data_IF_798080711729
#
_entry.id   IF_798080711729
#
_cell.length_a   1.000
_cell.length_b   1.000
_cell.length_c   1.000
_cell.angle_alpha   90.00
_cell.angle_beta   90.00
_cell.angle_gamma   90.00
#
_symmetry.space_group_name_H-M   'P 1'
#
loop_
_entity.id
_entity.type
_entity.pdbx_description
1 polymer ?
#
# COMPACT_ATOMS: atom_id res chain seq x y z
N UNK A 1 17.43 14.71 -6.05
CA UNK A 1 16.61 13.44 -7.22
C UNK A 1 16.12 13.85 -8.20
N UNK A 2 16.47 13.29 -9.35
CA UNK A 2 15.79 13.39 -10.51
C UNK A 2 14.72 13.53 -10.96
N UNK A 3 14.41 14.73 -11.76
CA UNK A 3 13.05 14.90 -12.04
C UNK A 3 12.28 14.04 -13.02
N UNK A 4 13.43 13.43 -13.56
CA UNK A 4 13.08 12.57 -15.11
C UNK A 4 12.05 11.62 -14.65
N UNK A 5 11.42 12.09 -16.18
CA UNK A 5 9.69 10.99 -16.23
C UNK A 5 10.05 9.58 -15.80
N UNK A 6 11.24 8.96 -16.17
CA UNK A 6 11.43 7.55 -15.50
C UNK A 6 11.39 7.35 -13.77
N UNK A 7 11.70 7.96 -13.50
CA UNK A 7 12.00 8.00 -12.01
C UNK A 7 10.48 8.06 -10.86
N UNK A 8 9.86 8.91 -11.71
CA UNK A 8 8.18 8.80 -11.59
C UNK A 8 7.23 7.86 -11.85
N UNK A 9 7.93 7.19 -12.78
CA UNK A 9 7.02 5.96 -14.02
C UNK A 9 7.90 5.06 -12.65
N UNK A 10 8.73 4.65 -11.98
CA UNK A 10 9.46 3.83 -11.46
C UNK A 10 8.62 3.51 -9.95
N UNK A 11 8.53 5.49 -9.49
CA UNK A 11 7.44 5.36 -7.91
C UNK A 11 6.47 4.64 -8.37
N UNK A 12 5.75 5.48 -9.36
CA UNK A 12 4.66 4.92 -9.31
C UNK A 12 4.15 2.99 -9.33
N UNK A 13 4.93 2.85 -10.38
CA UNK A 13 5.36 0.86 -10.08
C UNK A 13 5.18 0.25 -8.88
N UNK A 14 6.08 1.08 -7.97
CA UNK A 14 5.73 0.84 -6.50
C UNK A 14 4.42 0.40 -6.07
N UNK A 15 3.47 0.93 -6.47
CA UNK A 15 2.15 0.65 -6.03
C UNK A 15 1.83 -0.78 -6.80
N UNK A 16 2.13 -0.83 -7.64
CA UNK A 16 1.85 -2.43 -8.78
C UNK A 16 2.65 -3.06 -7.67
N UNK A 17 3.93 -2.88 -7.63
CA UNK A 17 4.70 -4.09 -6.91
C UNK A 17 4.28 -4.05 -5.50
N UNK A 18 3.46 -3.27 -4.75
CA UNK A 18 2.99 -3.68 -3.11
C UNK A 18 1.55 -4.52 -3.37
N UNK A 19 1.16 -4.38 -4.61
CA UNK A 19 -0.69 -4.99 -4.66
C UNK A 19 0.28 -6.12 -5.05
N UNK A 20 1.44 -6.80 -5.50
CA UNK A 20 2.00 -7.98 -6.24
C UNK A 20 2.38 -8.89 -4.90
N UNK A 21 3.12 -7.85 -3.94
CA UNK A 21 3.69 -8.90 -2.53
C UNK A 21 2.04 -9.19 -1.91
N UNK A 22 0.96 -7.78 -1.27
CA UNK A 22 -0.33 -8.45 -1.31
C UNK A 22 -0.80 -9.61 -1.74
N UNK A 23 -0.65 -9.46 -2.92
CA UNK A 23 -1.84 -10.82 -4.24
C UNK A 23 -0.87 -12.30 -3.63
N UNK A 24 0.46 -12.12 -3.52
CA UNK A 24 1.45 -13.40 -3.26
C UNK A 24 0.73 -13.70 -1.43
N UNK A 25 1.13 -12.78 -0.68
CA UNK A 25 0.39 -13.39 0.67
C UNK A 25 -1.25 -14.29 0.59
N UNK A 26 -1.69 -13.53 -0.27
CA UNK A 26 -3.46 -13.75 -0.38
C UNK A 26 -3.44 -15.23 -0.90
N UNK A 27 -2.24 -15.98 -2.39
CA UNK A 27 -2.48 -16.98 -2.65
C UNK A 27 -1.60 -17.78 -1.74
N UNK A 28 -0.45 -17.65 -0.79
CA UNK A 28 -0.20 -18.44 -0.30
C UNK A 28 -1.05 -19.28 1.23
N UNK A 29 -1.97 -18.34 1.87
CA UNK A 29 -2.77 -18.40 2.61
C UNK A 29 -3.88 -18.96 2.00
N UNK A 30 -4.18 -18.80 0.98
CA UNK A 30 -5.52 -18.83 0.26
C UNK A 30 -5.62 -20.47 0.66
N UNK A 31 -5.12 -21.64 0.34
CA UNK A 31 -4.98 -22.72 0.65
C UNK A 31 -5.92 -23.39 2.07
N UNK A 32 -4.90 -22.71 3.03
CA UNK A 32 -5.00 -23.14 4.46
C UNK A 32 -6.73 -22.11 4.97
N UNK A 33 -6.97 -21.37 4.14
CA UNK A 33 -8.60 -20.91 4.56
C UNK A 33 -9.51 -22.09 4.12
N UNK A 34 -8.97 -22.17 2.66
CA UNK A 34 -10.25 -23.23 2.24
C UNK A 34 -10.53 -24.85 3.01
N UNK A 35 -9.11 -25.19 3.67
CA UNK A 35 -9.29 -26.46 4.24
C UNK A 35 -9.78 -26.21 5.46
N UNK A 36 -9.92 -24.79 6.22
CA UNK A 36 -10.06 -24.60 7.14
C UNK A 36 -12.26 -23.90 7.62
N UNK A 37 -12.48 -23.61 6.11
CA UNK A 37 -13.61 -22.83 6.15
C UNK A 37 -14.79 -24.24 5.73
N UNK A 38 -15.52 -24.48 6.07
CA UNK A 38 -16.85 -25.21 5.79
C UNK A 38 -17.17 -25.24 4.53
N UNK A 39 -17.79 -26.40 3.39
CA UNK A 39 -18.07 -25.51 1.89
C UNK A 39 -19.27 -24.55 1.89
N UNK A 40 -19.97 -24.28 3.23
CA UNK A 40 -21.61 -23.57 2.95
C UNK A 40 -20.53 -22.04 3.69
N UNK A 41 -19.45 -22.30 4.46
CA UNK A 41 -18.97 -20.96 4.70
C UNK A 41 -18.00 -20.47 4.22
N UNK A 42 -16.97 -21.08 2.89
CA UNK A 42 -16.09 -20.40 2.55
C UNK A 42 -16.10 -19.35 1.66
N UNK A 43 -17.09 -18.56 0.94
CA UNK A 43 -17.38 -17.37 0.14
C UNK A 43 -17.31 -16.48 1.45
N UNK A 44 -17.80 -16.47 2.62
CA UNK A 44 -17.53 -15.84 3.55
C UNK A 44 -16.00 -15.76 4.44
N UNK A 45 -15.59 -16.85 4.33
CA UNK A 45 -14.25 -17.21 5.01
C UNK A 45 -13.34 -16.25 3.60
N UNK A 46 -13.10 -16.42 2.52
CA UNK A 46 -12.70 -15.93 1.78
C UNK A 46 -12.85 -14.23 1.26
N UNK A 47 -13.89 -13.73 1.69
CA UNK A 47 -14.31 -12.54 1.69
C UNK A 47 -13.72 -11.89 3.13
N UNK A 48 -13.69 -12.21 4.09
CA UNK A 48 -13.16 -12.02 4.87
C UNK A 48 -11.63 -11.80 4.85
N UNK A 49 -11.20 -13.11 4.63
CA UNK A 49 -9.52 -13.06 4.74
C UNK A 49 -9.07 -12.15 3.35
N UNK A 50 -9.60 -12.24 2.61
CA UNK A 50 -9.54 -10.44 1.64
C UNK A 50 -9.20 -9.14 2.04
N UNK A 51 -10.26 -9.02 2.65
CA UNK A 51 -10.14 -7.62 3.29
C UNK A 51 -9.32 -7.42 4.75
N UNK A 52 -8.71 -8.77 5.16
CA UNK A 52 -7.72 -8.54 5.97
C UNK A 52 -6.26 -8.81 5.37
N UNK A 53 -6.30 -9.47 4.06
CA UNK A 53 -5.25 -8.95 3.41
C UNK A 53 -4.76 -7.32 2.87
N UNK A 54 -6.29 -6.93 2.04
CA UNK A 54 -6.55 -5.59 2.34
C UNK A 54 -6.00 -4.33 3.17
N UNK A 55 -6.48 -4.85 4.22
CA UNK A 55 -5.61 -4.37 5.51
C UNK A 55 -4.16 -3.89 5.62
N UNK A 56 -3.05 -4.95 5.24
CA UNK A 56 -1.83 -5.07 4.92
C UNK A 56 -1.46 -4.34 3.60
N UNK A 57 -2.30 -4.75 2.68
CA UNK A 57 -1.82 -3.74 1.45
C UNK A 57 -2.06 -2.63 1.36
N UNK A 58 -3.13 -1.64 2.28
CA UNK A 58 -3.62 -0.58 2.64
C UNK A 58 -1.85 0.36 3.48
N UNK A 59 -1.58 -0.95 4.25
CA UNK A 59 -0.45 -0.25 5.43
C UNK A 59 0.91 -0.11 4.69
N UNK A 60 1.44 -0.94 3.65
CA UNK A 60 2.27 -1.10 2.79
C UNK A 60 2.10 0.07 2.68
N UNK A 61 0.75 0.38 1.24
CA UNK A 61 1.27 1.29 0.07
C UNK A 61 0.92 2.53 0.46
N UNK A 62 0.16 2.68 1.67
CA UNK A 62 0.04 3.98 2.33
C UNK A 62 1.58 4.27 2.98
N UNK A 63 2.37 3.79 3.67
CA UNK A 63 3.46 4.12 4.41
C UNK A 63 4.61 4.34 3.21
N UNK A 64 4.39 3.69 2.24
CA UNK A 64 5.22 3.83 0.85
C UNK A 64 5.55 5.08 0.73
N UNK A 65 4.04 5.71 -0.11
CA UNK A 65 3.81 6.91 -0.46
C UNK A 65 4.03 7.71 0.81
N UNK A 66 3.58 8.05 1.51
CA UNK A 66 3.89 8.51 2.74
C UNK A 66 5.62 9.34 2.61
N UNK A 67 6.54 7.62 3.03
CA UNK A 67 8.07 7.63 3.01
C UNK A 67 8.59 8.60 1.66
N UNK A 68 7.89 8.21 0.66
CA UNK A 68 8.44 8.89 -0.55
C UNK A 68 7.79 10.05 -0.62
N UNK A 69 6.64 10.60 -0.04
CA UNK A 69 6.52 12.32 -0.03
C UNK A 69 7.83 12.94 0.98
N UNK A 70 7.94 12.37 2.19
CA UNK A 70 8.66 13.53 2.68
C UNK A 70 10.48 13.48 2.69
N UNK A 71 10.50 12.55 1.50
CA UNK A 71 11.99 12.76 0.86
C UNK A 71 11.72 13.70 -0.60
N UNK A 72 10.80 13.79 -1.30
CA UNK A 72 9.83 14.63 -2.33
C UNK A 72 10.16 15.67 -1.89
N UNK A 73 9.64 16.50 -0.12
CA UNK A 73 9.35 17.12 0.21
C UNK A 73 10.88 18.19 1.21
N UNK A 74 11.84 17.22 1.12
CA UNK A 74 12.83 18.05 1.53
C UNK A 74 13.26 18.56 0.06
N UNK A 75 13.65 20.18 0.22
CA UNK A 75 14.13 21.02 -0.32
C UNK A 75 15.71 20.49 -1.10
N UNK A 76 16.17 19.81 -1.94
CA UNK A 76 17.09 19.27 -2.72
C UNK A 76 16.56 19.54 -4.04
N UNK A 77 17.13 21.05 -4.61
CA UNK A 77 16.51 21.17 -5.97
C UNK A 77 15.88 22.57 -6.04
N UNK A 78 15.22 23.01 -5.21
CA UNK A 78 13.90 24.22 -5.03
C UNK A 78 12.67 23.34 -5.96
N UNK A 79 12.66 22.31 -5.96
CA UNK A 79 11.13 21.48 -6.58
C UNK A 79 10.39 21.17 -5.58
N UNK A 80 9.03 22.23 -5.08
CA UNK A 80 8.03 22.11 -4.65
C UNK A 80 7.02 20.95 -5.19
N UNK A 81 7.31 19.71 -4.75
CA UNK A 81 5.86 18.77 -5.49
C UNK A 81 4.93 18.97 -4.83
N UNK A 82 3.44 19.02 -5.64
CA UNK A 82 2.14 19.31 -5.56
C UNK A 82 1.71 18.12 -4.57
N UNK A 83 1.09 18.40 -3.82
CA UNK A 83 0.50 17.36 -2.62
C UNK A 83 -0.45 16.02 -3.30
N UNK A 84 -0.94 16.64 -4.50
CA UNK A 84 -1.21 15.53 -5.00
C UNK A 84 -0.51 14.52 -5.62
N UNK A 85 0.05 14.80 -5.85
CA UNK A 85 1.58 14.00 -6.95
C UNK A 85 1.03 12.18 -6.21
N UNK A 86 0.72 11.99 -5.23
CA UNK A 86 0.47 10.58 -4.65
C UNK A 86 -0.45 9.79 -5.52
N UNK A 87 -1.52 10.38 -5.82
CA UNK A 87 -3.01 10.24 -7.44
C UNK A 87 -2.46 9.22 -8.59
N UNK A 88 -1.26 10.48 -9.48
CA UNK A 88 -0.35 9.79 -10.26
C UNK A 88 0.16 8.47 -10.37
N UNK A 89 1.28 8.56 -8.98
CA UNK A 89 1.27 7.44 -8.86
C UNK A 89 0.74 6.19 -8.23
N UNK A 90 -0.14 6.32 -7.80
CA UNK A 90 -1.44 5.56 -7.63
C UNK A 90 -2.41 5.34 -9.15
N UNK A 91 -2.51 6.03 -10.22
CA UNK A 91 -2.58 6.31 -11.08
C UNK A 91 -1.53 5.11 -12.11
N UNK A 92 -0.64 5.65 -12.36
CA UNK A 92 0.45 4.85 -12.92
C UNK A 92 1.05 3.46 -12.45
N UNK A 93 1.47 2.94 -11.06
CA UNK A 93 0.71 1.94 -10.75
C UNK A 93 -0.02 0.86 -10.64
N UNK A 94 -1.54 1.65 -10.93
CA UNK A 94 -3.08 0.66 -11.48
C UNK A 94 -2.52 0.17 -12.89
N UNK A 95 -2.05 0.99 -13.84
CA UNK A 95 -2.01 0.76 -14.90
C UNK A 95 -2.09 -1.02 -15.39
N UNK A 96 -0.33 -1.33 -15.19
CA UNK A 96 -0.57 -2.78 -15.28
C UNK A 96 -1.15 -3.48 -14.80
N UNK A 97 -2.19 -3.13 -13.95
CA UNK A 97 -2.62 -4.28 -12.57
C UNK A 97 -3.90 -4.30 -13.58
N UNK A 98 -4.88 -3.14 -14.10
CA UNK A 98 -6.32 -3.05 -14.80
C UNK A 98 -5.81 -3.74 -16.55
N UNK A 99 -4.69 -3.30 -16.86
CA UNK A 99 -4.37 -4.30 -17.92
C UNK A 99 -4.17 -5.88 -18.05
N UNK A 100 -3.80 -6.53 -17.18
CA UNK A 100 -3.27 -7.57 -17.13
C UNK A 100 -4.88 -8.68 -16.79
N UNK A 101 -5.48 -7.42 -15.88
CA UNK A 101 -7.23 -7.58 -15.97
C UNK A 101 -8.03 -7.50 -17.11
N UNK A 102 -7.99 -6.77 -18.00
CA UNK A 102 -8.70 -6.72 -18.79
C UNK A 102 -8.65 -7.88 -19.41
N UNK A 103 -6.71 -8.38 -19.60
CA UNK A 103 -6.70 -9.11 -20.73
C UNK A 103 -6.94 -10.44 -20.47
N UNK A 104 -7.09 -10.68 -19.29
CA UNK A 104 -7.82 -11.69 -18.57
C UNK A 104 -9.46 -11.62 -19.30
N UNK A 105 -10.17 -10.92 -18.69
CA UNK A 105 -11.45 -11.09 -19.12
C UNK A 105 -11.92 -11.25 -20.78
N UNK A 106 -10.88 -10.08 -21.59
CA UNK A 106 -10.97 -10.75 -23.02
C UNK A 106 -10.86 -12.11 -24.25
N UNK A 107 -9.96 -12.79 -22.99
CA UNK A 107 -9.42 -13.62 -23.24
C UNK A 107 -10.90 -14.83 -23.74
N UNK A 108 -11.28 -15.86 -24.69
CA UNK A 108 -12.23 -16.53 -24.44
C UNK A 108 -11.54 -17.97 -24.14
N UNK A 109 -12.36 -18.01 -23.00
CA UNK A 109 -12.31 -20.09 -22.79
C UNK A 109 -13.36 -21.12 -23.22
N UNK A 110 -12.81 -22.04 -23.69
CA UNK A 110 -14.49 -23.13 -23.62
C UNK A 110 -14.87 -23.11 -22.73
N UNK A 111 -16.15 -23.58 -22.99
CA UNK A 111 -17.52 -23.85 -22.00
C UNK A 111 -16.49 -24.40 -20.87
N UNK A 112 -15.95 -25.38 -21.12
CA UNK A 112 -15.81 -26.77 -20.04
C UNK A 112 -14.56 -25.23 -18.85
N UNK A 113 -13.60 -24.60 -19.02
CA UNK A 113 -13.18 -23.78 -18.54
C UNK A 113 -13.51 -22.09 -17.70
N UNK A 114 -14.65 -22.19 -18.20
CA UNK A 114 -15.14 -20.95 -17.58
C UNK A 114 -15.06 -20.76 -16.21
N UNK A 115 -15.51 -22.24 -15.41
CA UNK A 115 -14.76 -21.66 -13.77
C UNK A 115 -13.63 -21.42 -13.29
N UNK A 116 -12.33 -22.39 -14.38
CA UNK A 116 -11.38 -21.57 -13.90
C UNK A 116 -10.99 -20.19 -14.30
N UNK A 117 -11.75 -19.63 -15.28
CA UNK A 117 -11.61 -18.19 -16.26
C UNK A 117 -12.33 -17.12 -14.92
N UNK A 118 -13.09 -17.64 -14.35
CA UNK A 118 -14.05 -17.31 -13.49
C UNK A 118 -12.78 -16.68 -11.70
N UNK A 119 -12.26 -18.12 -11.82
CA UNK A 119 -11.23 -18.45 -9.90
C UNK A 119 -9.91 -17.53 -10.79
N UNK A 120 -9.46 -17.35 -11.81
CA UNK A 120 -8.34 -16.33 -12.37
C UNK A 120 -8.05 -15.08 -11.84
N UNK A 121 -9.32 -14.62 -12.37
CA UNK A 121 -10.01 -12.77 -12.42
C UNK A 121 -10.23 -12.26 -10.80
N UNK A 122 -10.64 -13.60 -10.45
CA UNK A 122 -11.06 -13.53 -9.04
C UNK A 122 -9.99 -13.43 -8.03
N UNK A 123 -9.20 -14.39 -8.18
CA UNK A 123 -7.70 -14.93 -7.69
C UNK A 123 -6.90 -14.04 -7.75
N UNK A 124 -6.62 -13.28 -8.91
CA UNK A 124 -5.67 -11.75 -9.40
C UNK A 124 -5.97 -10.71 -8.70
N UNK A 125 -7.90 -10.10 -8.74
CA UNK A 125 -8.06 -9.59 -8.06
C UNK A 125 -8.19 -9.91 -6.13
N UNK A 126 -7.68 -11.28 -5.23
CA UNK A 126 -7.71 -11.21 -4.63
C UNK A 126 -7.35 -10.23 -3.75
N UNK A 127 -6.60 -9.67 -3.26
CA UNK A 127 -6.32 -8.17 -1.91
C UNK A 127 -7.63 -7.61 -1.70
N UNK A 128 -8.19 -7.61 -2.95
CA UNK A 128 -9.60 -6.43 -3.56
C UNK A 128 -10.59 -7.91 -3.87
N UNK A 129 -10.58 -8.23 -3.55
CA UNK A 129 -12.05 -9.62 -4.13
C UNK A 129 -12.99 -8.81 -2.74
N UNK A 130 -12.89 -8.82 -1.47
CA UNK A 130 -13.83 -8.32 -0.70
C UNK A 130 -14.14 -7.10 -0.99
N UNK A 131 -13.95 -5.99 -2.03
CA UNK A 131 -14.66 -4.70 -2.17
C UNK A 131 -15.25 -5.08 -3.69
N UNK A 132 -15.22 -6.20 -4.76
CA UNK A 132 -15.42 -6.42 -5.71
C UNK A 132 -16.56 -7.08 -5.43
N UNK A 133 -17.02 -7.71 -4.68
CA UNK A 133 -17.89 -8.37 -3.96
C UNK A 133 -19.13 -7.51 -3.57
N UNK A 134 -18.57 -6.39 -2.98
CA UNK A 134 -19.03 -5.42 -2.50
C UNK A 134 -20.26 -4.83 -3.63
N UNK A 135 -19.16 -4.78 -4.61
CA UNK A 135 -19.89 -4.11 -5.85
C UNK A 135 -20.67 -4.84 -6.73
N UNK A 136 -21.15 -6.08 -6.21
CA UNK A 136 -22.13 -7.15 -6.77
C UNK A 136 -21.59 -8.03 -7.51
N UNK A 137 -20.19 -8.63 -7.58
CA UNK A 137 -19.25 -9.22 -7.97
C UNK A 137 -19.56 -10.29 -9.79
N UNK A 138 -20.06 -8.92 -10.22
CA UNK A 138 -19.69 -8.67 -11.82
C UNK A 138 -18.00 -8.84 -12.33
N UNK A 139 -17.85 -9.53 -13.15
CA UNK A 139 -15.91 -9.51 -13.73
C UNK A 139 -15.84 -7.29 -13.97
N UNK A 140 -16.49 -6.39 -14.21
CA UNK A 140 -16.23 -5.42 -14.26
C UNK A 140 -15.95 -4.90 -13.26
N UNK A 141 -16.24 -5.34 -11.74
CA UNK A 141 -16.13 -5.00 -10.35
C UNK A 141 -14.43 -4.91 -9.99
N UNK A 142 -13.97 -6.12 -10.82
CA UNK A 142 -12.58 -6.61 -10.32
C UNK A 142 -11.78 -5.37 -10.80
N UNK A 143 -12.24 -4.69 -12.14
CA UNK A 143 -11.38 -3.78 -12.40
C UNK A 143 -11.64 -2.73 -11.73
N UNK A 144 -13.05 -2.26 -11.58
CA UNK A 144 -13.36 -0.83 -10.76
C UNK A 144 -11.96 -0.91 -9.31
N UNK A 145 -12.23 -2.34 -8.80
CA UNK A 145 -11.69 -2.54 -7.46
C UNK A 145 -10.22 -1.77 -7.39
N UNK A 146 -9.53 -1.73 -8.48
CA UNK A 146 -8.70 -1.54 -8.35
C UNK A 146 -8.19 0.29 -7.95
N UNK A 147 -9.33 0.68 -8.77
CA UNK A 147 -9.04 2.57 -7.90
C UNK A 147 -9.01 2.98 -7.03
N UNK A 148 -9.52 1.96 -5.88
CA UNK A 148 -9.21 2.15 -4.03
C UNK A 148 -7.43 2.34 -4.08
N UNK A 149 -6.88 2.01 -4.61
CA UNK A 149 -4.97 1.99 -5.38
C UNK A 149 -4.85 3.51 -4.75
N UNK A 150 -5.68 3.87 -6.33
CA UNK A 150 -5.58 5.30 -6.22
C UNK A 150 -5.29 6.23 -5.09
N UNK A 151 -6.68 6.17 -4.40
CA UNK A 151 -6.75 6.40 -2.93
C UNK A 151 -6.18 6.53 -2.01
N UNK A 152 -5.60 5.35 -1.61
CA UNK A 152 -4.80 4.61 -0.50
C UNK A 152 -2.96 5.37 -1.12
N UNK A 153 -2.66 6.01 -2.32
CA UNK A 153 -1.55 6.19 -2.39
C UNK A 153 -1.45 7.54 -2.37
N UNK A 154 -3.01 8.42 -2.94
CA UNK A 154 -2.99 9.76 -2.65
C UNK A 154 -3.33 10.19 -1.14
N UNK A 155 -4.04 9.58 -0.31
CA UNK A 155 -3.83 9.65 1.40
C UNK A 155 -2.80 9.51 1.79
N UNK A 156 -1.98 8.28 1.72
CA UNK A 156 -0.36 7.89 1.83
C UNK A 156 0.68 9.37 1.53
N UNK A 157 0.88 10.15 0.32
CA UNK A 157 1.26 10.60 0.44
C UNK A 157 1.11 11.93 0.67
N UNK A 158 -0.22 12.08 0.87
CA UNK A 158 -0.60 13.77 1.47
C UNK A 158 -0.65 13.38 2.73
N UNK A 159 -0.38 12.61 3.60
CA UNK A 159 0.38 12.67 5.57
C UNK A 159 1.51 12.69 5.00
N UNK A 160 2.09 12.35 4.15
CA UNK A 160 3.27 12.30 4.16
C UNK A 160 4.25 14.22 3.81
N UNK A 161 3.58 14.23 3.05
CA UNK A 161 3.66 15.61 2.00
C UNK A 161 3.30 16.67 4.05
N UNK A 162 2.14 16.57 4.50
CA UNK A 162 1.69 17.21 5.86
C UNK A 162 2.54 16.75 7.17
N UNK A 163 3.42 16.14 7.46
CA UNK A 163 4.15 15.51 7.81
C UNK A 163 3.63 14.30 9.17
N UNK A 164 2.38 14.18 8.75
CA UNK A 164 1.05 13.38 9.40
C UNK A 164 1.67 11.98 9.84
N UNK A 165 1.73 11.40 10.85
CA UNK A 165 1.87 9.94 11.12
C UNK A 165 0.65 9.16 11.90
N UNK A 166 0.40 7.95 11.44
CA UNK A 166 -0.59 7.35 11.83
C UNK A 166 -0.48 7.09 13.20
N UNK A 167 0.45 6.21 13.04
CA UNK A 167 1.24 5.87 14.32
C UNK A 167 1.23 6.62 15.69
N UNK A 168 1.84 7.90 15.49
CA UNK A 168 1.47 9.00 16.67
C UNK A 168 0.08 9.37 16.76
N UNK A 169 -0.88 9.34 15.73
CA UNK A 169 -2.51 10.10 15.96
C UNK A 169 -3.19 8.71 16.92
N UNK A 170 -3.12 7.52 16.55
CA UNK A 170 -3.50 6.48 17.52
C UNK A 170 -2.78 6.39 18.74
N UNK A 171 -1.70 6.56 19.14
CA UNK A 171 -0.81 6.36 20.06
C UNK A 171 -1.07 7.71 20.78
N UNK A 172 -1.40 8.92 20.54
CA UNK A 172 -2.11 10.20 21.63
C UNK A 172 -3.42 9.78 21.48
N UNK A 173 -4.15 9.44 20.77
CA UNK A 173 -5.86 8.72 21.08
C UNK A 173 -5.94 7.96 22.11
N UNK A 174 -4.97 6.62 21.86
CA UNK A 174 -4.85 5.72 23.55
C UNK A 174 -3.79 6.40 24.53
N UNK A 175 -3.72 7.32 24.36
CA UNK A 175 -2.91 8.24 25.69
C UNK A 175 -1.31 7.76 25.93
N UNK A 176 -1.11 6.47 25.34
CA UNK A 176 0.58 5.79 24.94
C UNK A 176 1.59 7.18 25.21
N UNK A 177 1.96 7.63 25.69
CA UNK A 177 2.80 8.91 26.58
C UNK A 177 4.25 8.17 25.43
N UNK A 178 4.98 9.01 24.27
CA UNK A 178 6.09 8.65 23.86
C UNK A 178 7.36 8.23 24.70
N UNK A 179 7.85 7.34 24.72
CA UNK A 179 9.07 6.71 25.20
C UNK A 179 10.13 8.16 24.81
N UNK A 180 10.32 8.46 26.09
CA UNK A 180 11.32 9.80 26.01
C UNK A 180 12.98 9.06 25.91
N UNK A 181 13.55 9.33 24.92
CA UNK A 181 14.69 8.62 23.90
C UNK A 181 15.44 8.86 25.21
N UNK A 182 16.55 7.93 26.06
CA UNK A 182 17.22 8.95 26.78
C UNK A 182 18.36 9.82 26.39
N UNK A 183 18.15 11.02 26.13
CA UNK A 183 19.17 11.83 25.58
C UNK A 183 20.70 11.46 26.01
N UNK A 184 21.54 11.60 25.34
CA UNK A 184 23.01 11.24 24.93
C UNK A 184 23.74 12.00 26.29
N UNK A 185 24.02 10.90 27.27
CA UNK A 185 24.49 11.11 28.37
C UNK A 185 26.18 10.92 28.05
N UNK A 186 26.38 12.39 28.28
CA UNK A 186 27.61 12.76 28.63
C UNK A 186 28.63 12.70 27.27
N UNK A 187 28.58 13.75 26.50
CA UNK A 187 29.95 14.31 25.85
C UNK A 187 31.30 14.74 26.69
N UNK A 188 31.99 14.06 27.94
CA UNK A 188 33.02 14.91 28.41
C UNK A 188 33.75 15.51 27.46
N UNK A 189 33.95 16.36 26.48
CA UNK A 189 35.16 16.68 25.74
C UNK A 189 34.65 18.01 26.11
N UNK A 190 34.64 18.71 27.29
CA UNK A 190 34.23 20.37 27.21
C UNK A 190 35.21 20.95 28.60
N UNK A 191 35.70 19.99 29.32
CA UNK A 191 36.39 21.21 30.43
C UNK A 191 37.62 21.31 29.82
N UNK A 192 37.42 22.38 29.18
CA UNK A 192 38.95 23.33 29.47
C UNK A 192 38.97 24.15 30.28
N UNK A 193 40.46 23.72 30.95
CA UNK A 193 41.10 24.59 31.52
C UNK A 193 41.14 25.83 32.02
N UNK A 194 41.00 26.27 33.49
CA UNK A 194 40.84 27.49 33.50
C UNK A 194 41.47 27.47 34.91
N UNK A 195 42.51 26.60 35.48
CA UNK A 195 43.50 26.40 36.55
C UNK A 195 45.19 26.50 36.21
N UNK A 196 45.27 27.73 35.63
CA UNK A 196 46.26 28.41 35.56
C UNK A 196 45.79 29.58 35.55
N UNK A 197 45.99 30.46 36.31
CA UNK A 197 46.50 32.19 36.51
C UNK A 197 46.58 32.31 38.10
N UNK A 198 46.95 32.71 38.82
CA UNK A 198 47.57 33.30 39.72
C UNK A 198 48.68 32.83 40.76
#
# INVERSE_FOLDING_TARGET
>A
MDNRIISQLLRGLKVTANYMTALILFVVFTMPIITLSSDSGLQNAMTAFSFLVFLFLFYIVYVDMRVMAFKEKRPQYNINPPPYKGVFYGIIGMIPLVLFQAVLLLLKFPEDLQVLKRKLYQGFAGPLYWLSRLLGDDPAHYVVSFAILIVIAGLGYYAGYKEFYIVSFIRQKLGIKPKQKPGRAGNPAGRKDSRMRK
#
